data_IF_520667687008
#
_entry.id   IF_520667687008
#
_cell.length_a   1.000
_cell.length_b   1.000
_cell.length_c   1.000
_cell.angle_alpha   90.00
_cell.angle_beta   90.00
_cell.angle_gamma   90.00
#
_symmetry.space_group_name_H-M   'P 1'
#
loop_
_entity.id
_entity.type
_entity.pdbx_description
1 polymer ?
#
# COMPACT_ATOMS: atom_id res chain seq x y z
N UNK A 1 1.94 -7.25 6.71
CA UNK A 1 3.06 -6.09 6.11
C UNK A 1 2.39 -5.43 5.19
N UNK A 2 2.67 -3.86 4.91
CA UNK A 2 2.29 -3.31 3.88
C UNK A 2 3.43 -2.63 3.18
N UNK A 3 3.68 -2.79 2.28
CA UNK A 3 5.27 -1.28 1.59
C UNK A 3 4.40 -1.01 0.78
N UNK A 4 4.67 0.00 0.55
CA UNK A 4 4.80 1.23 -0.52
C UNK A 4 5.75 1.61 -1.10
N UNK A 5 6.27 1.59 -2.30
CA UNK A 5 7.14 1.59 -3.16
C UNK A 5 6.72 2.88 -4.24
N UNK A 6 7.41 4.16 -4.21
CA UNK A 6 7.22 5.28 -5.19
C UNK A 6 8.42 4.51 -6.34
N UNK A 7 7.87 4.99 -7.22
CA UNK A 7 8.23 4.07 -8.62
C UNK A 7 9.17 5.78 -9.57
N UNK A 8 9.10 6.39 -8.86
CA UNK A 8 10.06 7.40 -9.87
C UNK A 8 11.43 7.70 -8.85
N UNK A 9 11.61 7.57 -7.54
CA UNK A 9 12.89 7.46 -6.17
C UNK A 9 13.07 6.12 -6.03
N UNK A 10 11.90 5.03 -5.91
CA UNK A 10 12.34 3.60 -5.65
C UNK A 10 11.99 3.84 -4.03
N UNK A 11 12.00 4.92 -3.12
CA UNK A 11 11.64 5.23 -2.16
C UNK A 11 10.57 4.01 -1.40
N UNK A 12 10.91 3.29 -0.30
CA UNK A 12 10.05 2.39 0.39
C UNK A 12 9.60 2.85 1.87
N UNK A 13 8.40 2.93 2.01
CA UNK A 13 7.68 3.06 3.11
C UNK A 13 7.15 2.13 3.70
N UNK A 14 7.55 1.22 4.97
CA UNK A 14 6.70 0.26 5.44
C UNK A 14 5.89 0.37 6.84
N UNK A 15 4.44 -0.50 6.58
CA UNK A 15 3.45 -0.18 8.32
C UNK A 15 3.17 -1.70 8.24
N UNK A 16 2.30 -1.96 9.32
CA UNK A 16 1.50 -3.32 9.81
C UNK A 16 0.15 -2.55 9.81
N UNK A 17 -0.86 -3.66 9.72
CA UNK A 17 -2.35 -3.19 9.53
C UNK A 17 -2.56 -3.15 11.11
N UNK A 18 -3.29 -2.84 11.59
CA UNK A 18 -4.05 -2.64 12.53
C UNK A 18 -4.30 -3.95 13.49
N UNK A 19 -5.10 -3.77 14.13
CA UNK A 19 -6.46 -4.70 14.90
C UNK A 19 -7.53 -4.97 14.06
N UNK A 20 -7.83 -4.50 13.65
CA UNK A 20 -9.13 -4.24 12.21
C UNK A 20 -9.10 -4.00 11.12
N UNK A 21 -7.27 -4.62 10.69
CA UNK A 21 -7.15 -4.89 9.53
C UNK A 21 -6.44 -3.71 8.35
N UNK A 22 -6.59 -2.16 9.11
CA UNK A 22 -6.70 -0.98 8.30
C UNK A 22 -5.16 -0.51 8.51
N UNK A 23 -4.86 0.48 7.30
CA UNK A 23 -3.32 0.83 7.23
C UNK A 23 -3.52 2.20 6.90
N UNK A 24 -2.56 3.01 6.89
CA UNK A 24 -2.36 4.12 6.26
C UNK A 24 -0.89 4.48 6.00
N UNK A 25 -0.68 5.30 5.04
CA UNK A 25 0.50 5.92 4.34
C UNK A 25 0.77 7.32 4.46
N UNK A 26 0.71 8.34 5.47
CA UNK A 26 0.90 9.51 5.48
C UNK A 26 2.23 10.53 4.92
N UNK A 27 1.83 11.60 4.32
CA UNK A 27 3.07 12.56 4.27
C UNK A 27 4.04 12.02 3.34
N UNK A 28 3.07 11.52 2.10
CA UNK A 28 3.70 10.94 1.14
C UNK A 28 3.60 12.31 -0.29
N UNK A 29 4.70 11.94 -1.15
CA UNK A 29 4.94 13.51 -1.95
C UNK A 29 3.59 13.05 -3.09
N UNK A 30 3.11 14.42 -3.62
CA UNK A 30 1.88 14.50 -4.25
C UNK A 30 2.88 14.31 -6.25
N UNK A 31 1.85 14.13 -6.51
CA UNK A 31 1.65 13.61 -8.05
C UNK A 31 2.47 12.79 -8.49
N UNK A 32 2.87 11.56 -6.96
CA UNK A 32 3.40 10.78 -7.40
C UNK A 32 2.97 9.33 -7.48
N UNK A 33 2.99 8.17 -8.38
CA UNK A 33 2.77 6.87 -8.56
C UNK A 33 3.80 6.21 -7.91
N UNK A 34 2.79 5.41 -6.81
CA UNK A 34 3.16 3.84 -5.86
C UNK A 34 2.65 2.64 -6.35
N UNK A 35 3.30 1.66 -6.18
CA UNK A 35 3.37 0.31 -5.93
C UNK A 35 3.09 -0.20 -4.43
N UNK A 36 2.00 -0.43 -4.02
CA UNK A 36 1.49 -1.45 -2.83
C UNK A 36 1.68 -2.54 -2.83
N UNK A 37 2.24 -3.38 -1.76
CA UNK A 37 2.20 -4.59 -1.57
C UNK A 37 2.06 -5.15 -0.42
N UNK A 38 0.79 -6.01 -0.51
CA UNK A 38 0.28 -6.60 0.99
C UNK A 38 0.87 -7.89 1.21
N UNK A 39 1.32 -8.22 2.52
CA UNK A 39 1.85 -9.58 3.25
C UNK A 39 1.29 -9.98 4.28
N UNK A 40 0.96 -11.04 4.50
CA UNK A 40 0.33 -11.63 5.54
C UNK A 40 0.29 -13.38 5.24
N UNK A 41 0.78 -13.45 6.58
CA UNK A 41 1.14 -15.40 6.94
C UNK A 41 -0.03 -16.26 6.33
N UNK A 42 0.50 -17.47 5.36
CA UNK A 42 -0.89 -17.98 5.03
C UNK A 42 -1.86 -17.39 4.14
N UNK A 43 -1.46 -16.34 3.18
CA UNK A 43 -2.16 -15.70 2.42
C UNK A 43 -1.34 -15.47 1.43
N UNK A 44 -1.55 -14.95 0.24
CA UNK A 44 -1.32 -14.88 -0.90
C UNK A 44 -0.92 -13.41 -0.92
N UNK A 45 0.11 -13.12 -1.75
CA UNK A 45 0.47 -11.48 -1.64
C UNK A 45 -0.34 -11.17 -2.85
N UNK A 46 -0.16 -9.79 -2.27
CA UNK A 46 -1.74 -8.41 -3.36
C UNK A 46 -0.89 -7.62 -4.05
N UNK A 47 -1.04 -7.24 -4.81
CA UNK A 47 -0.30 -5.71 -5.42
C UNK A 47 -0.87 -4.77 -5.95
N UNK A 48 -1.02 -4.12 -5.91
CA UNK A 48 -1.38 -2.35 -6.18
C UNK A 48 -0.43 -1.54 -7.29
N UNK A 49 -0.27 -1.90 -8.13
CA UNK A 49 1.03 -1.51 -9.25
C UNK A 49 0.86 0.15 -9.70
N UNK A 50 -0.46 1.11 -9.68
CA UNK A 50 -0.62 2.18 -9.90
C UNK A 50 -1.74 3.24 -9.03
N UNK A 51 -0.95 3.10 -7.69
CA UNK A 51 -1.34 4.12 -6.98
C UNK A 51 -0.93 5.89 -7.08
N UNK A 52 -2.12 6.88 -7.59
CA UNK A 52 -1.25 8.14 -7.81
C UNK A 52 -2.31 9.01 -6.42
N UNK A 53 -1.04 10.04 -6.27
CA UNK A 53 -0.79 10.63 -5.19
C UNK A 53 -1.80 12.00 -5.79
N UNK A 54 -2.07 12.14 -6.93
CA UNK A 54 -2.59 13.45 -7.56
C UNK A 54 -4.08 14.02 -6.28
N UNK A 55 -4.65 12.67 -5.76
CA UNK A 55 -5.35 13.06 -4.31
C UNK A 55 -5.03 11.67 -3.69
N UNK A 56 -6.17 11.56 -2.32
CA UNK A 56 -6.36 11.14 -1.15
C UNK A 56 -6.78 9.38 -2.36
N UNK A 57 -6.14 8.39 -2.01
CA UNK A 57 -6.19 7.07 -2.85
C UNK A 57 -7.24 6.22 -1.74
N UNK A 58 -8.61 5.89 -1.65
CA UNK A 58 -8.77 4.81 -0.54
C UNK A 58 -8.97 3.20 -1.39
N UNK A 59 -8.65 2.12 -0.85
CA UNK A 59 -8.48 0.80 -1.62
C UNK A 59 -9.94 0.37 -1.35
N UNK A 60 -10.43 0.65 -0.04
CA UNK A 60 -11.48 0.09 0.41
C UNK A 60 -11.27 -1.22 1.33
N UNK A 61 -12.19 -2.32 1.39
CA UNK A 61 -11.80 -3.38 2.26
C UNK A 61 -11.14 -4.39 1.02
N UNK A 62 -10.15 -4.68 1.55
CA UNK A 62 -9.14 -5.72 1.06
C UNK A 62 -8.88 -6.86 1.32
N UNK A 63 -9.96 -7.72 0.38
CA UNK A 63 -9.83 -9.15 0.75
C UNK A 63 -8.22 -9.83 0.10
N UNK A 64 -7.88 -10.80 0.67
CA UNK A 64 -6.00 -11.50 0.47
C UNK A 64 -6.67 -12.70 0.13
N UNK A 65 -6.21 -13.03 -0.64
CA UNK A 65 -6.51 -14.90 -1.57
C UNK A 65 -5.99 -15.71 -0.61
N UNK A 66 -6.37 -17.20 -0.04
CA UNK A 66 -5.55 -18.32 0.77
C UNK A 66 -4.64 -18.44 -0.32
#
# INVERSE_FOLDING_TARGET
>A
KCTLTDQASGEKHTTQSDGFGDFWFEGLEEDRTFTLTIEAEGFQTKTYDKLDTTQDVNLGEIALGR
#
